data_IF_183047398918
#
_entry.id   IF_183047398918
#
_cell.length_a   1.000
_cell.length_b   1.000
_cell.length_c   1.000
_cell.angle_alpha   90.00
_cell.angle_beta   90.00
_cell.angle_gamma   90.00
#
_symmetry.space_group_name_H-M   'P 1'
#
loop_
_entity.id
_entity.type
_entity.pdbx_description
1 polymer ?
#
# COMPACT_ATOMS: atom_id res chain seq x y z
N UNK A 1 -5.27 -17.42 9.85
CA UNK A 1 -5.70 -18.43 10.97
C UNK A 1 -5.49 -20.18 10.53
N UNK A 2 -4.44 -20.60 10.29
CA UNK A 2 -4.14 -21.79 10.79
C UNK A 2 -5.54 -22.37 11.75
N UNK A 3 -6.16 -23.30 10.76
CA UNK A 3 -7.70 -23.65 11.14
C UNK A 3 -6.93 -25.64 12.05
N UNK A 4 -7.27 -25.21 13.39
CA UNK A 4 -6.81 -25.55 14.44
C UNK A 4 -8.27 -26.71 14.29
N UNK A 5 -8.13 -28.07 13.90
CA UNK A 5 -8.93 -28.82 14.30
C UNK A 5 -7.81 -29.43 15.44
N UNK A 6 -8.59 -30.09 16.70
CA UNK A 6 -7.73 -30.25 17.97
C UNK A 6 -6.47 -29.47 18.79
N UNK A 7 -6.72 -28.59 18.45
CA UNK A 7 -4.95 -28.35 18.74
C UNK A 7 -3.62 -28.47 18.54
N UNK A 8 -3.53 -29.38 17.67
CA UNK A 8 -2.44 -29.46 16.87
C UNK A 8 -2.49 -28.70 15.59
N UNK A 9 -1.46 -28.27 15.21
CA UNK A 9 -0.46 -27.52 13.92
C UNK A 9 0.17 -28.50 13.06
N UNK A 10 -0.53 -29.18 11.94
CA UNK A 10 -0.55 -29.82 11.15
C UNK A 10 1.23 -29.20 10.36
N UNK A 11 1.55 -28.39 10.38
CA UNK A 11 2.63 -27.65 9.57
C UNK A 11 3.27 -27.18 10.29
N UNK A 12 4.58 -27.11 10.99
CA UNK A 12 5.01 -25.84 12.29
C UNK A 12 5.49 -24.86 10.25
N UNK A 13 4.83 -23.99 10.10
CA UNK A 13 4.60 -22.82 9.94
C UNK A 13 3.92 -21.57 9.91
N UNK A 14 4.09 -20.93 10.48
CA UNK A 14 3.62 -19.55 11.04
C UNK A 14 3.73 -18.12 10.25
N UNK A 15 2.92 -17.49 10.41
CA UNK A 15 3.02 -15.58 9.90
C UNK A 15 2.40 -15.39 10.89
N UNK A 16 2.94 -14.47 11.77
CA UNK A 16 2.91 -13.29 12.98
C UNK A 16 2.59 -12.25 12.18
N UNK A 17 1.18 -11.23 12.61
CA UNK A 17 1.28 -10.19 12.35
C UNK A 17 1.05 -9.10 13.63
N UNK A 18 2.25 -8.21 13.90
CA UNK A 18 2.67 -7.70 14.50
C UNK A 18 2.09 -6.57 14.56
N UNK A 19 0.37 -6.43 15.36
CA UNK A 19 -0.31 -5.00 15.33
C UNK A 19 0.80 -3.37 16.23
N UNK A 20 1.23 -3.41 16.94
CA UNK A 20 1.88 -2.81 17.34
C UNK A 20 2.91 -2.21 16.00
N UNK A 21 3.25 -2.68 15.55
CA UNK A 21 4.62 -2.43 14.67
C UNK A 21 3.45 -1.62 13.41
N UNK A 22 2.21 -2.09 12.89
CA UNK A 22 1.75 -0.87 12.28
C UNK A 22 1.92 0.87 13.21
N UNK A 23 1.15 0.43 14.74
CA UNK A 23 1.06 1.25 15.21
C UNK A 23 2.25 2.25 15.21
N UNK A 24 3.32 1.65 15.71
CA UNK A 24 4.74 2.22 15.36
C UNK A 24 5.09 2.96 13.73
N UNK A 25 4.84 2.56 12.79
CA UNK A 25 4.69 2.91 11.32
C UNK A 25 4.20 4.28 11.04
N UNK A 26 2.55 4.34 11.25
CA UNK A 26 1.94 4.72 11.75
C UNK A 26 2.53 6.43 12.41
N UNK A 27 2.73 5.67 13.55
CA UNK A 27 3.44 7.00 14.11
C UNK A 27 4.67 7.71 13.28
N UNK A 28 5.63 6.89 12.94
CA UNK A 28 6.86 7.29 11.74
C UNK A 28 5.89 8.35 10.90
N UNK A 29 4.78 7.92 9.90
CA UNK A 29 4.68 8.98 8.87
C UNK A 29 3.89 10.03 10.11
N UNK A 30 3.27 9.88 11.07
CA UNK A 30 3.16 11.47 11.53
C UNK A 30 4.09 12.19 11.82
N UNK A 31 5.80 11.91 12.32
CA UNK A 31 6.30 12.18 12.57
C UNK A 31 6.95 13.17 11.35
N UNK A 32 7.33 12.73 10.39
CA UNK A 32 7.87 12.72 9.22
C UNK A 32 7.03 13.64 8.23
N UNK A 33 5.70 13.72 8.53
CA UNK A 33 4.19 14.51 7.64
C UNK A 33 3.35 14.92 8.51
N UNK A 34 3.72 16.40 9.76
CA UNK A 34 3.11 16.42 10.78
C UNK A 34 1.85 17.22 10.50
N UNK A 35 1.91 18.13 9.38
CA UNK A 35 0.84 18.64 8.88
C UNK A 35 0.04 17.78 7.80
N UNK A 36 -0.05 16.55 7.57
CA UNK A 36 -0.39 16.30 6.45
C UNK A 36 -1.29 15.14 7.39
N UNK A 37 -2.61 14.97 6.86
CA UNK A 37 -3.54 13.83 6.99
C UNK A 37 -3.38 12.29 6.30
N UNK A 38 -3.54 11.45 6.89
CA UNK A 38 -3.07 10.25 6.48
C UNK A 38 -4.24 9.25 6.02
N UNK A 39 -4.07 8.69 4.20
CA UNK A 39 -4.85 8.20 4.07
C UNK A 39 -3.91 6.54 4.03
N UNK A 40 -3.96 5.49 5.14
CA UNK A 40 -3.50 4.27 5.26
C UNK A 40 -3.30 3.75 3.94
N UNK A 41 -2.86 3.22 3.01
CA UNK A 41 -3.45 2.30 1.89
C UNK A 41 -3.06 0.91 2.37
N UNK A 42 -4.72 0.41 2.35
CA UNK A 42 -4.87 -1.17 2.79
C UNK A 42 -5.25 -1.97 1.86
N UNK A 43 -5.08 -1.90 0.38
CA UNK A 43 -5.37 -2.51 -0.41
C UNK A 43 -5.10 -4.15 -0.71
N UNK A 44 -5.56 -4.88 -1.29
CA UNK A 44 -5.22 -6.45 -1.42
C UNK A 44 -5.08 -6.96 -0.12
N UNK A 45 -5.89 -7.22 0.73
CA UNK A 45 -6.29 -7.36 1.86
C UNK A 45 -5.09 -7.10 3.02
N UNK A 46 -4.84 -5.89 3.10
CA UNK A 46 -3.94 -4.84 3.65
C UNK A 46 -2.46 -5.89 3.35
N UNK A 47 -1.97 -5.54 1.99
CA UNK A 47 -0.65 -6.28 1.87
C UNK A 47 -0.68 -7.43 1.72
N UNK A 48 -1.74 -8.69 2.28
CA UNK A 48 -1.64 -9.60 2.65
C UNK A 48 -1.29 -10.22 4.34
N UNK A 49 -1.97 -8.91 4.87
CA UNK A 49 -1.72 -9.11 6.48
C UNK A 49 -3.39 -8.95 7.42
N UNK A 50 -3.73 -9.15 6.26
CA UNK A 50 -5.28 -9.23 6.50
C UNK A 50 -5.97 -7.71 7.25
N UNK A 51 -7.10 -7.53 6.86
CA UNK A 51 -7.81 -6.14 7.40
C UNK A 51 -7.77 -5.95 9.04
N UNK A 52 -8.24 -7.43 9.25
CA UNK A 52 -8.60 -7.44 10.71
C UNK A 52 -7.18 -6.56 11.65
N UNK A 53 -5.77 -7.12 11.00
CA UNK A 53 -4.80 -6.59 11.56
C UNK A 53 -4.41 -5.49 11.58
N UNK A 54 -4.44 -5.04 10.11
CA UNK A 54 -4.75 -3.55 9.55
C UNK A 54 -5.42 -2.69 10.44
N UNK A 55 -6.91 -3.24 10.52
CA UNK A 55 -8.18 -2.14 11.57
C UNK A 55 -7.25 -2.33 13.38
N UNK A 56 -7.32 -3.03 13.60
CA UNK A 56 -6.59 -2.84 14.93
C UNK A 56 -5.09 -1.95 14.98
N UNK A 57 -4.26 -2.32 13.98
CA UNK A 57 -2.73 -1.47 14.25
C UNK A 57 -3.10 0.00 13.30
N UNK A 58 -4.10 0.25 12.74
CA UNK A 58 -3.81 1.59 12.28
C UNK A 58 -5.03 2.50 12.10
N UNK A 59 -5.77 1.61 13.23
CA UNK A 59 -7.24 2.66 13.70
C UNK A 59 -7.05 4.09 13.86
N UNK A 60 -5.97 4.78 14.52
CA UNK A 60 -5.77 5.74 14.65
C UNK A 60 -5.58 6.63 13.46
N UNK A 61 -5.46 6.11 12.44
CA UNK A 61 -5.30 6.75 10.93
C UNK A 61 -6.70 7.80 10.78
N UNK A 62 -6.12 8.79 9.76
CA UNK A 62 -7.20 10.03 9.45
C UNK A 62 -8.50 8.88 8.51
N UNK A 63 -8.17 8.20 7.82
CA UNK A 63 -8.59 7.14 6.93
C UNK A 63 -7.71 5.95 6.32
N UNK A 64 -8.84 4.99 5.72
CA UNK A 64 -8.16 4.19 4.81
C UNK A 64 -8.58 4.43 3.18
N UNK A 65 -7.19 3.86 2.54
CA UNK A 65 -7.73 3.96 1.14
C UNK A 65 -7.67 2.66 0.69
N UNK A 66 -8.67 2.28 -0.51
CA UNK A 66 -8.87 1.01 -0.80
C UNK A 66 -8.59 0.70 -2.23
N UNK A 67 -8.87 -0.16 -3.23
CA UNK A 67 -8.99 -0.37 -4.75
C UNK A 67 -10.84 -0.54 -4.60
N UNK A 68 -10.97 -1.31 -3.94
CA UNK A 68 -12.45 -2.40 -4.05
C UNK A 68 -13.51 -2.25 -3.47
N UNK A 69 -14.85 -1.76 -3.58
CA UNK A 69 -16.04 -1.01 -3.21
C UNK A 69 -16.16 -2.29 -2.11
N UNK A 70 -15.67 -3.18 -2.46
CA UNK A 70 -16.52 -4.55 -1.18
C UNK A 70 -15.23 -4.54 -0.05
N UNK A 71 -14.13 -3.99 -0.12
CA UNK A 71 -13.39 -4.02 0.54
C UNK A 71 -13.87 -2.56 2.12
N UNK A 72 -14.50 -1.67 1.13
CA UNK A 72 -15.60 -0.74 1.73
C UNK A 72 -16.56 -1.65 2.49
N UNK A 73 -16.99 -1.83 2.12
CA UNK A 73 -18.40 -2.54 2.44
C UNK A 73 -17.70 -3.75 3.94
N UNK A 74 -16.32 -4.37 3.42
CA UNK A 74 -16.27 -4.90 4.81
C UNK A 74 -15.55 -4.06 5.82
N UNK A 75 -15.26 -3.04 5.74
CA UNK A 75 -14.92 -2.19 7.08
C UNK A 75 -16.06 -1.42 7.33
N UNK A 76 -17.11 -1.06 6.86
CA UNK A 76 -18.24 -1.09 7.19
C UNK A 76 -18.91 -1.47 8.44
N UNK A 77 -18.49 -2.93 7.97
CA UNK A 77 -19.62 -4.15 8.96
C UNK A 77 -18.68 -4.58 10.06
N UNK A 78 -17.03 -4.45 9.55
CA UNK A 78 -16.00 -4.35 11.23
C UNK A 78 -15.97 -3.63 12.18
N UNK A 79 -17.00 -2.14 11.72
CA UNK A 79 -17.09 -1.15 12.77
C UNK A 79 -16.35 0.27 12.47
N UNK A 80 -15.44 0.55 11.10
CA UNK A 80 -15.04 1.81 10.87
C UNK A 80 -15.96 2.45 10.41
N UNK A 81 -15.87 3.76 11.25
CA UNK A 81 -16.65 4.73 11.02
C UNK A 81 -15.61 6.03 10.52
N UNK A 82 -14.24 5.86 10.05
CA UNK A 82 -13.65 6.41 9.17
C UNK A 82 -13.49 7.24 7.76
N UNK A 83 -13.26 7.82 7.26
CA UNK A 83 -12.87 8.06 5.93
C UNK A 83 -12.46 6.87 4.78
N UNK A 84 -12.93 6.70 3.91
CA UNK A 84 -12.62 5.61 3.29
C UNK A 84 -12.24 6.24 1.65
N UNK A 85 -11.28 6.01 1.05
CA UNK A 85 -10.67 6.62 -0.28
C UNK A 85 -10.48 4.95 -1.29
N UNK A 86 -11.93 5.45 -2.13
CA UNK A 86 -11.30 4.45 -3.14
C UNK A 86 -10.03 5.05 -4.13
N UNK A 87 -9.17 4.18 -4.46
CA UNK A 87 -7.82 4.79 -4.88
C UNK A 87 -8.18 4.65 -6.41
N UNK A 88 -9.16 3.96 -7.50
CA UNK A 88 -9.31 4.19 -8.48
C UNK A 88 -10.88 4.34 -9.08
N UNK A 89 -11.27 5.02 -7.92
CA UNK A 89 -12.47 5.43 -8.14
C UNK A 89 -13.57 4.14 -8.08
N UNK A 90 -14.64 4.13 -8.84
CA UNK A 90 -15.92 3.19 -9.02
C UNK A 90 -15.35 2.17 -10.48
N UNK A 91 -15.65 0.98 -10.63
CA UNK A 91 -15.58 0.58 -12.29
C UNK A 91 -16.75 0.30 -12.84
N UNK A 92 -17.96 0.84 -12.17
CA UNK A 92 -19.17 0.79 -13.10
C UNK A 92 -19.98 1.62 -12.14
N UNK A 93 -20.45 2.82 -13.03
CA UNK A 93 -21.40 3.60 -12.83
C UNK A 93 -23.03 2.94 -11.62
N UNK A 94 -23.11 2.11 -11.74
CA UNK A 94 -24.29 1.22 -10.75
C UNK A 94 -23.83 1.13 -9.10
N UNK A 95 -22.45 0.98 -9.05
CA UNK A 95 -21.99 1.45 -7.93
C UNK A 95 -21.82 2.59 -6.87
N UNK A 96 -22.14 3.98 -7.85
CA UNK A 96 -22.33 5.00 -6.90
C UNK A 96 -22.96 4.99 -5.41
N UNK A 97 -24.49 4.21 -5.57
CA UNK A 97 -25.48 4.41 -4.85
C UNK A 97 -25.16 3.92 -3.69
N UNK A 98 -24.31 2.66 -3.70
CA UNK A 98 -23.42 1.84 -2.85
C UNK A 98 -22.26 2.56 -2.12
N UNK A 99 -21.69 3.42 -3.14
CA UNK A 99 -20.43 4.17 -2.71
C UNK A 99 -21.24 5.45 -1.80
N UNK A 100 -22.20 6.04 -2.26
CA UNK A 100 -22.69 7.19 -1.00
C UNK A 100 -23.18 6.56 0.22
N UNK A 101 -24.10 5.43 0.16
CA UNK A 101 -24.17 4.66 1.62
C UNK A 101 -22.98 4.41 2.40
N UNK A 102 -22.01 3.79 1.68
CA UNK A 102 -20.59 3.79 2.66
C UNK A 102 -20.12 4.86 2.63
N UNK A 103 -20.38 6.00 2.49
CA UNK A 103 -19.82 7.57 2.62
C UNK A 103 -18.04 7.58 1.96
N UNK A 104 -18.26 6.40 0.79
CA UNK A 104 -16.52 6.26 0.42
C UNK A 104 -16.27 7.82 -0.69
N UNK A 105 -15.06 8.52 -0.17
CA UNK A 105 -14.43 9.31 -1.19
C UNK A 105 -13.86 8.82 -2.42
N UNK A 106 -13.64 9.57 -3.75
CA UNK A 106 -13.69 8.87 -4.50
C UNK A 106 -12.58 9.67 -5.32
N UNK A 107 -11.72 8.48 -6.02
CA UNK A 107 -10.46 9.03 -6.69
C UNK A 107 -11.65 9.19 -8.33
N UNK A 108 -11.07 9.98 -9.15
CA UNK A 108 -11.72 9.74 -10.63
C UNK A 108 -10.56 10.63 -11.71
N UNK A 109 -10.50 9.39 -12.45
CA UNK A 109 -9.21 9.62 -13.32
C UNK A 109 -9.58 9.33 -14.76
N UNK A 110 -10.58 9.33 -15.23
CA UNK A 110 -11.30 9.35 -16.51
C UNK A 110 -12.07 10.09 -17.00
N UNK A 111 -12.58 10.42 -18.47
CA UNK A 111 -14.57 10.94 -18.40
C UNK A 111 -15.49 10.59 -18.77
N UNK A 112 -15.11 8.83 -18.33
CA UNK A 112 -16.32 8.08 -17.69
C UNK A 112 -16.96 8.00 -16.56
N UNK A 113 -15.89 8.48 -15.67
CA UNK A 113 -15.90 8.61 -13.97
C UNK A 113 -16.95 10.02 -13.93
N UNK A 114 -15.99 11.16 -14.91
CA UNK A 114 -16.98 12.32 -14.91
C UNK A 114 -18.44 12.56 -15.49
N UNK A 115 -18.68 11.41 -15.93
CA UNK A 115 -19.95 11.77 -16.82
C UNK A 115 -21.27 10.52 -15.89
N UNK A 116 -20.62 9.89 -15.03
CA UNK A 116 -21.39 9.43 -14.05
C UNK A 116 -21.86 9.92 -13.20
N UNK A 117 -20.72 10.96 -12.76
CA UNK A 117 -21.13 12.03 -11.53
C UNK A 117 -21.81 12.83 -11.92
N UNK A 118 -21.44 13.64 -13.08
CA UNK A 118 -22.52 14.65 -13.67
C UNK A 118 -24.00 14.79 -13.15
N UNK A 119 -23.91 13.26 -13.69
CA UNK A 119 -25.71 12.54 -14.16
C UNK A 119 -26.41 12.06 -12.72
N UNK A 120 -25.44 11.93 -12.01
CA UNK A 120 -25.77 11.49 -10.38
C UNK A 120 -26.46 12.15 -10.08
N UNK A 121 -27.63 11.21 -9.47
CA UNK A 121 -28.39 11.98 -8.73
C UNK A 121 -28.85 11.70 -7.01
N UNK A 122 -27.46 12.32 -6.43
CA UNK A 122 -27.12 11.94 -5.07
C UNK A 122 -28.33 11.94 -3.93
N UNK A 123 -28.50 10.81 -3.54
CA UNK A 123 -30.01 10.59 -2.53
C UNK A 123 -29.71 11.50 -1.26
N UNK A 124 -30.68 12.15 -0.60
CA UNK A 124 -30.20 13.13 0.65
C UNK A 124 -29.26 14.40 0.43
N UNK A 125 -29.02 14.62 -0.63
CA UNK A 125 -27.90 15.87 -1.00
C UNK A 125 -26.91 15.63 -0.47
N UNK A 126 -26.03 14.52 0.12
CA UNK A 126 -24.56 14.32 0.18
C UNK A 126 -24.19 13.96 -1.29
N UNK A 127 -23.03 15.18 -1.78
CA UNK A 127 -22.34 14.64 -2.34
C UNK A 127 -20.91 14.45 -2.08
N UNK A 128 -20.24 13.48 -2.79
CA UNK A 128 -18.70 12.77 -2.58
C UNK A 128 -17.87 13.71 -2.52
N UNK A 129 -16.79 14.13 -1.77
CA UNK A 129 -15.43 14.13 -1.44
C UNK A 129 -14.87 13.76 -2.83
N UNK A 130 -14.44 14.19 -4.13
CA UNK A 130 -13.67 13.79 -5.45
C UNK A 130 -11.83 14.07 -5.31
N UNK A 131 -11.59 13.02 -5.44
CA UNK A 131 -9.51 13.35 -5.52
C UNK A 131 -9.57 13.38 -7.22
N UNK A 132 -9.78 14.27 -7.87
CA UNK A 132 -9.48 14.37 -8.78
C UNK A 132 -7.67 14.04 -9.44
N UNK A 133 -7.89 12.74 -10.29
CA UNK A 133 -6.52 12.38 -10.90
C UNK A 133 -5.66 12.71 -11.80
N UNK A 134 -4.38 13.59 -11.71
CA UNK A 134 -3.58 13.87 -12.61
C UNK A 134 -2.35 12.97 -12.92
N UNK A 135 -2.29 12.56 -13.98
CA UNK A 135 -0.97 12.12 -14.82
C UNK A 135 -0.07 13.26 -14.97
N UNK A 136 0.97 12.97 -13.65
CA UNK A 136 2.24 14.40 -13.93
C UNK A 136 3.64 13.51 -14.67
N UNK A 137 3.37 12.15 -14.84
CA UNK A 137 4.35 11.21 -15.74
C UNK A 137 4.42 9.65 -15.27
N UNK A 138 3.54 9.47 -14.35
CA UNK A 138 3.83 7.89 -14.15
C UNK A 138 2.98 7.16 -15.24
N UNK A 139 2.16 8.07 -15.97
CA UNK A 139 1.77 6.61 -17.28
C UNK A 139 0.83 5.82 -17.46
N UNK A 140 0.19 5.65 -15.52
CA UNK A 140 -1.13 4.97 -14.98
C UNK A 140 -2.33 4.88 -15.32
N UNK A 141 -2.73 6.17 -14.35
CA UNK A 141 -3.93 6.60 -14.24
C UNK A 141 -3.83 8.11 -14.15
N UNK A 142 -5.04 9.08 -14.62
CA UNK A 142 -5.38 10.54 -14.70
C UNK A 142 -5.43 11.46 -15.90
N UNK A 143 -6.00 11.98 -15.83
CA UNK A 143 -6.11 13.53 -16.48
C UNK A 143 -4.89 13.56 -16.89
N UNK A 144 -4.08 14.16 -17.86
CA UNK A 144 -3.08 14.70 -18.87
C UNK A 144 -3.33 16.35 -18.16
N UNK A 145 -2.46 17.28 -18.11
CA UNK A 145 -2.79 18.50 -17.87
C UNK A 145 -3.94 19.03 -18.43
N UNK A 146 -3.60 19.59 -19.86
CA UNK A 146 -4.84 20.18 -20.82
C UNK A 146 -6.07 19.60 -20.38
N UNK A 147 -6.51 18.20 -19.95
CA UNK A 147 -8.04 17.86 -20.33
C UNK A 147 -8.04 17.84 -18.41
N UNK A 148 -6.91 18.19 -17.41
CA UNK A 148 -7.61 17.96 -16.26
C UNK A 148 -8.56 19.19 -15.41
N UNK A 149 -8.33 20.24 -16.12
CA UNK A 149 -9.10 22.09 -15.84
C UNK A 149 -10.05 21.37 -16.42
N UNK A 150 -10.87 20.79 -17.51
CA UNK A 150 -11.96 21.02 -17.86
C UNK A 150 -12.52 19.70 -17.13
N UNK A 151 -11.87 18.20 -16.45
CA UNK A 151 -12.54 17.66 -15.78
C UNK A 151 -13.27 18.08 -14.37
N UNK A 152 -11.88 19.13 -13.67
CA UNK A 152 -12.00 19.54 -12.29
C UNK A 152 -13.16 20.98 -12.74
N UNK A 153 -13.67 21.50 -14.10
CA UNK A 153 -14.29 22.31 -13.72
C UNK A 153 -15.91 21.99 -13.85
N UNK A 154 -16.03 20.48 -14.61
CA UNK A 154 -17.39 19.71 -14.97
C UNK A 154 -17.66 19.16 -13.33
N UNK A 155 -16.94 18.73 -13.06
CA UNK A 155 -17.23 17.89 -11.23
C UNK A 155 -17.72 19.34 -10.39
N UNK A 156 -16.85 19.99 -10.14
CA UNK A 156 -16.92 21.53 -9.46
C UNK A 156 -18.53 22.55 -10.21
N UNK A 157 -18.90 22.41 -11.03
CA UNK A 157 -19.88 23.02 -11.61
C UNK A 157 -21.10 21.64 -11.43
N UNK A 158 -21.00 21.12 -10.75
CA UNK A 158 -22.11 19.47 -10.67
C UNK A 158 -21.69 19.60 -9.48
N UNK A 159 -21.38 20.51 -8.83
CA UNK A 159 -21.13 20.72 -7.27
C UNK A 159 -20.55 20.12 -6.09
N UNK A 160 -19.28 19.08 -6.58
CA UNK A 160 -18.79 18.42 -5.95
C UNK A 160 -17.29 19.44 -5.55
N UNK A 161 -17.13 18.58 -4.11
CA UNK A 161 -16.01 19.40 -3.86
C UNK A 161 -14.45 18.20 -4.23
N UNK A 162 -13.77 19.24 -4.87
CA UNK A 162 -13.02 18.66 -5.77
C UNK A 162 -11.43 18.76 -4.97
N UNK A 163 -11.41 17.56 -4.48
CA UNK A 163 -9.46 17.67 -4.28
C UNK A 163 -7.99 17.71 -5.31
N UNK A 164 -7.10 17.50 -5.14
CA UNK A 164 -5.97 17.10 -6.06
C UNK A 164 -5.56 16.16 -5.80
N UNK A 165 -4.82 15.48 -6.70
CA UNK A 165 -3.88 14.24 -6.52
C UNK A 165 -3.42 13.72 -7.88
N UNK A 166 -2.09 13.42 -7.48
CA UNK A 166 -1.09 12.79 -8.40
C UNK A 166 -0.63 11.44 -7.71
N UNK A 167 0.58 10.90 -8.26
CA UNK A 167 1.52 9.63 -8.08
C UNK A 167 2.47 9.85 -8.37
N UNK A 168 3.63 9.80 -7.82
CA UNK A 168 5.44 10.01 -8.06
C UNK A 168 5.77 8.78 -8.79
N UNK A 169 6.32 8.21 -9.53
CA UNK A 169 6.71 7.35 -10.69
C UNK A 169 8.04 7.01 -9.84
N UNK A 170 8.94 7.86 -9.89
CA UNK A 170 10.13 7.89 -9.00
C UNK A 170 10.67 8.13 -7.60
N UNK A 171 10.03 8.57 -6.82
CA UNK A 171 10.39 8.93 -5.66
C UNK A 171 11.57 8.51 -4.99
N UNK A 172 11.67 6.48 -4.93
CA UNK A 172 12.57 5.63 -4.36
C UNK A 172 14.09 5.45 -5.52
N UNK A 173 13.88 6.38 -7.28
CA UNK A 173 14.90 6.01 -7.97
C UNK A 173 16.02 7.39 -7.73
N UNK A 174 16.73 8.02 -7.37
CA UNK A 174 17.50 9.00 -7.71
C UNK A 174 17.85 8.90 -9.25
N UNK A 175 17.84 10.30 -9.60
CA UNK A 175 18.49 10.53 -10.93
C UNK A 175 17.44 10.04 -11.86
N UNK A 176 15.89 9.72 -11.82
CA UNK A 176 15.27 9.01 -12.72
C UNK A 176 14.40 9.76 -13.02
N UNK A 177 13.87 9.99 -14.23
CA UNK A 177 12.72 11.18 -14.95
C UNK A 177 11.09 10.27 -15.08
N UNK A 178 10.41 10.40 -14.87
CA UNK A 178 10.16 12.06 -14.51
C UNK A 178 10.43 12.05 -13.00
N UNK A 179 11.17 13.29 -12.44
CA UNK A 179 11.90 13.58 -11.20
C UNK A 179 10.11 13.83 -10.76
N UNK A 180 10.57 13.91 -8.92
CA UNK A 180 9.61 14.50 -8.02
C UNK A 180 9.67 15.39 -8.25
N UNK A 181 10.33 16.33 -8.30
CA UNK A 181 10.59 17.67 -8.39
C UNK A 181 9.91 18.71 -9.68
N UNK A 182 9.93 17.90 -10.98
CA UNK A 182 9.61 18.18 -12.39
C UNK A 182 7.75 17.89 -12.47
N UNK A 183 7.49 16.76 -11.66
CA UNK A 183 5.86 15.97 -11.33
C UNK A 183 5.25 16.92 -10.21
N UNK A 184 5.62 17.78 -9.42
CA UNK A 184 5.40 18.25 -8.38
C UNK A 184 5.12 19.90 -8.95
N UNK A 185 6.22 19.93 -9.26
CA UNK A 185 5.86 21.62 -10.52
C UNK A 185 4.93 21.63 -11.12
N UNK A 186 4.52 20.06 -12.22
CA UNK A 186 3.75 20.12 -13.48
C UNK A 186 2.46 20.41 -12.51
N UNK A 187 2.02 19.80 -11.55
CA UNK A 187 1.01 19.41 -10.83
C UNK A 187 0.91 20.51 -9.97
N UNK A 188 1.30 21.40 -9.53
CA UNK A 188 1.14 22.81 -8.63
C UNK A 188 0.73 24.07 -10.02
N UNK A 189 1.73 24.09 -11.00
CA UNK A 189 1.38 24.87 -12.26
C UNK A 189 -0.01 24.89 -12.69
N UNK A 190 -0.40 23.72 -12.98
CA UNK A 190 -1.84 22.73 -13.33
C UNK A 190 -3.08 23.24 -12.50
N UNK A 191 -3.00 23.43 -11.44
CA UNK A 191 -3.98 23.19 -9.99
C UNK A 191 -3.93 24.80 -9.53
N UNK A 192 -3.05 25.74 -10.50
CA UNK A 192 -2.63 27.21 -9.94
C UNK A 192 -4.44 27.90 -10.12
N UNK A 193 -4.47 28.72 -8.74
CA UNK A 193 -6.22 28.74 -8.70
C UNK A 193 -7.24 28.26 -8.43
N UNK A 194 -7.04 26.67 -8.77
CA UNK A 194 -8.22 26.01 -8.35
C UNK A 194 -8.02 25.87 -7.15
N UNK A 195 -9.53 25.67 -6.10
CA UNK A 195 -9.32 25.09 -4.92
C UNK A 195 -9.54 24.04 -4.81
N UNK A 196 -9.08 23.32 -3.30
CA UNK A 196 -9.05 21.82 -2.91
C UNK A 196 -7.40 21.42 -2.15
N UNK A 197 -8.00 20.72 -1.52
CA UNK A 197 -6.45 19.83 -0.85
C UNK A 197 -5.89 18.89 -1.71
N UNK A 198 -4.49 18.86 -1.31
CA UNK A 198 -3.45 17.98 -2.32
C UNK A 198 -3.15 16.85 -2.28
N UNK A 199 -3.28 15.53 -2.43
CA UNK A 199 -2.33 14.52 -2.34
C UNK A 199 -1.19 14.16 -3.36
N UNK A 200 -0.10 13.97 -3.12
CA UNK A 200 1.28 13.56 -3.76
C UNK A 200 1.72 12.32 -3.27
N UNK A 201 2.27 12.51 -2.27
CA UNK A 201 3.19 11.73 -1.52
C UNK A 201 2.77 9.98 -1.61
N UNK A 202 3.63 9.17 -2.05
CA UNK A 202 3.58 7.86 -1.62
C UNK A 202 4.31 7.40 -0.08
N UNK A 203 4.80 6.07 -0.23
CA UNK A 203 5.57 5.70 0.78
C UNK A 203 7.30 6.45 0.71
N UNK A 204 7.77 6.29 -0.51
CA UNK A 204 9.11 6.65 -1.01
C UNK A 204 8.98 8.49 -0.49
N UNK A 205 8.02 9.31 -1.32
CA UNK A 205 7.88 10.56 -1.30
C UNK A 205 8.06 11.31 0.36
N UNK A 206 7.25 10.18 1.25
CA UNK A 206 7.23 10.75 2.67
C UNK A 206 8.84 10.18 3.50
N UNK A 207 9.16 9.01 3.10
CA UNK A 207 10.26 9.13 3.43
C UNK A 207 11.71 9.92 3.43
N UNK A 208 11.68 10.50 1.53
CA UNK A 208 12.34 11.14 1.20
C UNK A 208 12.65 12.98 0.57
N UNK A 209 11.60 13.14 0.31
CA UNK A 209 11.14 14.51 -0.27
C UNK A 209 9.96 14.81 0.62
N UNK A 210 10.27 15.37 1.67
CA UNK A 210 9.30 16.49 2.49
C UNK A 210 8.88 17.10 2.16
N UNK A 211 9.31 18.00 0.94
CA UNK A 211 8.75 19.19 0.20
C UNK A 211 7.38 18.82 -0.62
N UNK A 212 7.09 17.48 -1.21
CA UNK A 212 6.03 16.86 -2.03
C UNK A 212 4.98 16.29 -1.11
N UNK A 213 4.91 16.79 0.38
CA UNK A 213 3.30 15.90 1.04
C UNK A 213 2.75 15.86 0.67
N UNK A 214 2.30 17.50 0.45
CA UNK A 214 0.41 17.86 0.24
C UNK A 214 -0.25 17.55 1.55
N UNK A 215 -1.41 18.19 1.28
CA UNK A 215 -2.28 18.09 2.65
C UNK A 215 -2.83 16.28 2.97
N UNK A 216 -2.68 15.62 2.14
CA UNK A 216 -3.03 14.39 3.00
C UNK A 216 -1.67 13.31 2.16
N UNK A 217 -1.09 12.33 2.55
CA UNK A 217 -0.38 11.66 2.58
C UNK A 217 -0.79 10.39 2.58
N UNK A 218 -0.17 9.14 1.13
CA UNK A 218 -0.73 7.99 1.28
C UNK A 218 0.53 6.96 1.60
N UNK A 219 0.74 6.98 2.36
CA UNK A 219 1.78 5.60 3.03
C UNK A 219 1.15 4.29 2.74
N UNK A 220 1.65 3.30 2.19
CA UNK A 220 1.16 1.95 1.72
C UNK A 220 2.42 1.10 2.11
N UNK A 221 3.24 0.93 1.75
CA UNK A 221 4.62 -0.29 2.14
C UNK A 221 5.39 0.26 3.61
N UNK A 222 5.61 1.78 3.95
CA UNK A 222 6.07 1.97 4.83
C UNK A 222 5.53 1.14 6.15
N UNK A 223 3.96 1.26 6.06
CA UNK A 223 3.43 0.76 7.28
C UNK A 223 3.36 -0.70 7.35
N UNK A 224 3.72 -1.16 6.78
CA UNK A 224 3.85 -2.38 6.64
C UNK A 224 5.71 -3.31 7.06
N UNK A 225 6.18 -1.84 7.20
CA UNK A 225 7.65 -2.50 7.52
C UNK A 225 8.55 -2.30 6.29
N UNK A 226 8.20 -2.24 5.41
CA UNK A 226 9.10 -2.57 4.39
C UNK A 226 9.48 -1.47 3.63
N UNK A 227 10.59 -1.70 2.95
CA UNK A 227 11.52 0.10 2.19
C UNK A 227 10.79 -0.18 0.81
N UNK A 228 10.67 0.79 0.15
CA UNK A 228 9.94 0.93 -1.30
C UNK A 228 11.08 0.61 -2.12
N UNK A 229 12.55 1.02 -1.80
CA UNK A 229 13.27 0.68 -2.54
C UNK A 229 13.91 -0.98 -2.55
N UNK A 230 13.30 -1.60 -1.69
CA UNK A 230 13.38 -3.27 -1.65
C UNK A 230 14.57 -3.41 -0.85
N UNK A 231 15.38 -2.61 -0.40
CA UNK A 231 16.71 -2.59 0.28
C UNK A 231 16.10 -2.41 1.86
N UNK A 232 17.08 -3.83 2.46
CA UNK A 232 16.73 -4.26 4.05
C UNK A 232 17.23 -2.80 4.90
N UNK A 233 18.45 -2.70 4.53
CA UNK A 233 19.18 -1.44 4.85
C UNK A 233 18.29 -0.23 5.48
N UNK A 234 17.37 0.37 4.30
CA UNK A 234 16.44 1.43 4.48
C UNK A 234 15.42 1.10 5.52
N UNK A 235 14.87 -0.43 6.08
CA UNK A 235 14.01 -0.63 6.89
C UNK A 235 14.45 0.43 8.04
N UNK A 236 15.88 -0.23 8.68
CA UNK A 236 16.61 0.55 9.64
C UNK A 236 16.70 2.12 9.64
N UNK A 237 17.44 2.40 8.83
CA UNK A 237 17.47 3.91 8.34
C UNK A 237 16.55 4.54 8.20
N UNK A 238 15.21 4.14 8.30
CA UNK A 238 13.84 4.79 8.53
C UNK A 238 12.90 4.30 9.35
N UNK A 239 13.80 3.82 10.30
CA UNK A 239 13.34 3.53 11.71
C UNK A 239 11.66 2.63 11.59
N UNK A 240 11.52 2.14 10.64
CA UNK A 240 10.57 1.61 10.24
C UNK A 240 10.35 -0.24 10.91
N UNK A 241 9.55 -0.70 11.67
CA UNK A 241 8.98 -1.99 11.97
C UNK A 241 8.51 -3.27 10.72
N UNK A 242 8.62 -4.13 10.97
CA UNK A 242 8.34 -5.17 10.21
C UNK A 242 7.13 -5.70 10.62
N UNK A 243 6.26 -5.44 10.31
CA UNK A 243 4.78 -5.95 10.63
C UNK A 243 4.57 -7.66 10.53
N UNK A 244 5.20 -8.35 9.79
CA UNK A 244 5.13 -9.67 9.58
C UNK A 244 6.49 -10.28 9.63
N UNK A 245 5.91 -11.59 10.90
CA UNK A 245 7.55 -12.74 10.75
C UNK A 245 6.81 -14.04 10.45
N UNK A 246 7.80 -14.48 9.56
CA UNK A 246 7.14 -15.72 8.97
C UNK A 246 8.09 -16.72 9.87
N UNK A 247 7.54 -18.12 10.29
CA UNK A 247 8.85 -18.60 11.59
C UNK A 247 8.47 -19.98 10.74
N UNK A 248 9.05 -21.11 11.19
CA UNK A 248 8.82 -22.37 10.43
C UNK A 248 9.99 -23.33 11.62
N UNK A 249 10.42 -24.59 11.48
CA UNK A 249 10.78 -25.38 12.21
C UNK A 249 11.88 -26.34 10.87
N UNK A 250 13.33 -26.51 11.47
CA UNK A 250 14.04 -27.59 11.19
C UNK A 250 13.51 -29.05 11.22
N UNK A 251 12.93 -29.41 10.17
CA UNK A 251 12.03 -30.89 10.30
C UNK A 251 13.06 -32.22 9.79
N UNK A 252 14.53 -31.50 9.05
CA UNK A 252 15.80 -32.92 9.24
C UNK A 252 16.63 -31.98 8.52
N UNK A 253 18.25 -32.60 8.97
CA UNK A 253 19.39 -31.90 9.27
C UNK A 253 20.02 -33.29 8.07
N UNK A 254 20.55 -32.29 6.85
CA UNK A 254 21.57 -33.31 6.07
C UNK A 254 22.98 -32.81 6.09
N UNK A 255 23.97 -33.97 5.77
CA UNK A 255 25.17 -33.77 6.40
C UNK A 255 25.96 -34.09 4.35
N UNK A 256 26.31 -32.74 4.45
CA UNK A 256 26.72 -33.01 2.70
C UNK A 256 28.84 -33.16 2.88
N UNK A 257 28.87 -33.41 1.43
CA UNK A 257 30.19 -33.22 1.14
C UNK A 257 30.14 -32.28 0.23
N UNK A 258 31.64 -32.15 0.24
CA UNK A 258 32.24 -30.91 -1.06
C UNK A 258 31.74 -31.47 -2.65
N UNK A 259 30.82 -31.06 -3.48
CA UNK A 259 30.51 -31.75 -4.57
C UNK A 259 28.85 -32.06 -4.88
N UNK A 260 28.71 -32.27 -3.30
CA UNK A 260 27.19 -32.50 -3.21
C UNK A 260 26.05 -31.53 -3.29
N UNK A 261 25.28 -31.95 -4.56
CA UNK A 261 24.15 -30.87 -4.77
C UNK A 261 22.89 -30.68 -3.96
N UNK A 262 21.84 -29.56 -4.00
CA UNK A 262 20.80 -30.10 -3.22
C UNK A 262 19.90 -29.07 -4.06
N UNK A 263 18.56 -30.07 -3.91
CA UNK A 263 17.19 -29.46 -4.44
C UNK A 263 16.95 -30.09 -6.26
N UNK A 264 16.11 -29.46 -6.64
CA UNK A 264 15.80 -29.92 -8.07
C UNK A 264 16.73 -28.62 -8.93
N UNK A 265 17.24 -29.37 -9.41
CA UNK A 265 18.87 -28.78 -11.12
C UNK A 265 19.76 -28.52 -10.29
N UNK A 266 20.21 -28.94 -8.97
CA UNK A 266 21.08 -29.29 -7.98
C UNK A 266 22.09 -27.60 -8.17
N UNK A 267 20.85 -26.31 -8.14
CA UNK A 267 21.06 -24.83 -7.84
C UNK A 267 22.02 -24.76 -6.81
N UNK A 268 22.06 -25.22 -5.81
CA UNK A 268 23.22 -25.18 -4.39
C UNK A 268 24.54 -26.54 -4.65
N UNK A 269 25.79 -25.87 -4.44
CA UNK A 269 26.52 -26.87 -4.56
C UNK A 269 27.64 -26.65 -3.29
N UNK A 270 27.69 -27.92 -2.76
CA UNK A 270 28.51 -27.70 -0.81
C UNK A 270 29.83 -27.17 -1.47
N UNK A 271 30.22 -26.16 -1.22
CA UNK A 271 32.28 -25.87 -1.77
C UNK A 271 33.00 -26.57 -0.54
N UNK A 272 32.00 -27.31 0.75
CA UNK A 272 33.13 -28.41 1.74
C UNK A 272 32.20 -28.71 2.48
N UNK A 273 32.56 -29.69 3.33
CA UNK A 273 31.90 -30.58 4.16
C UNK A 273 31.17 -29.50 4.97
N UNK A 274 29.61 -29.77 4.75
CA UNK A 274 28.95 -28.81 6.04
C UNK A 274 27.75 -29.55 5.96
N UNK A 275 26.77 -29.10 7.17
CA UNK A 275 25.27 -29.45 7.36
C UNK A 275 24.12 -28.69 7.01
N UNK A 276 23.25 -29.02 6.45
CA UNK A 276 22.32 -27.90 6.06
C UNK A 276 21.08 -28.51 6.92
N UNK A 277 20.21 -27.44 7.31
CA UNK A 277 18.70 -27.56 7.82
C UNK A 277 18.13 -27.85 6.95
N UNK A 278 16.70 -28.96 6.80
CA UNK A 278 15.65 -28.76 5.85
C UNK A 278 14.56 -27.90 6.48
N UNK A 279 13.73 -26.68 5.96
CA UNK A 279 12.97 -26.07 7.12
C UNK A 279 11.27 -26.48 6.96
N UNK A 280 10.69 -26.59 7.60
CA UNK A 280 9.25 -26.82 6.69
C UNK A 280 8.74 -25.54 5.77
N UNK A 281 9.24 -24.79 5.13
CA UNK A 281 8.74 -23.43 4.50
C UNK A 281 9.22 -23.90 2.69
N UNK A 282 8.28 -23.72 1.94
CA UNK A 282 8.41 -23.15 0.84
C UNK A 282 7.65 -22.50 -0.32
N UNK A 283 8.30 -22.72 -1.35
CA UNK A 283 7.12 -21.79 -2.59
C UNK A 283 5.48 -22.35 -2.45
N UNK A 284 5.03 -23.11 -2.26
CA UNK A 284 3.80 -23.89 -1.94
C UNK A 284 3.07 -23.27 -0.47
N UNK A 285 4.16 -22.88 0.24
CA UNK A 285 3.36 -22.20 1.52
C UNK A 285 3.43 -20.86 1.08
N UNK A 286 4.02 -20.04 0.19
CA UNK A 286 4.02 -18.34 -0.15
C UNK A 286 5.32 -18.13 0.24
N UNK A 287 6.22 -18.97 0.25
CA UNK A 287 7.34 -18.47 0.33
C UNK A 287 8.03 -18.07 -1.29
N UNK A 288 8.39 -16.63 -1.54
CA UNK A 288 9.47 -16.31 -2.95
C UNK A 288 10.16 -17.69 -3.59
N UNK A 289 9.60 -18.73 -4.70
CA UNK A 289 10.26 -18.85 -5.19
C UNK A 289 11.64 -18.16 -5.77
N UNK A 290 11.28 -17.50 -5.73
CA UNK A 290 12.74 -16.17 -6.22
C UNK A 290 13.87 -16.19 -5.48
N UNK A 291 13.40 -15.91 -3.59
CA UNK A 291 14.19 -15.59 -3.01
C UNK A 291 15.82 -16.17 -3.35
N UNK A 292 16.65 -15.20 -3.31
CA UNK A 292 18.35 -15.34 -3.51
C UNK A 292 19.15 -16.58 -2.87
N UNK A 293 19.82 -16.98 -3.14
CA UNK A 293 20.88 -17.76 -2.40
C UNK A 293 21.34 -16.69 -1.38
N UNK A 294 21.17 -17.29 -0.22
CA UNK A 294 22.32 -16.21 0.71
C UNK A 294 21.20 -15.27 2.01
N UNK A 295 20.16 -15.54 1.88
CA UNK A 295 19.12 -15.02 2.33
C UNK A 295 19.25 -15.31 4.20
N UNK A 296 19.16 -14.26 4.47
CA UNK A 296 19.61 -14.15 5.65
C UNK A 296 18.16 -15.11 6.38
N UNK A 297 18.37 -16.02 7.90
CA UNK A 297 17.29 -16.12 8.58
C UNK A 297 18.11 -16.64 9.51
N UNK A 298 16.77 -16.52 11.10
CA UNK A 298 17.23 -16.51 12.35
C UNK A 298 17.49 -17.93 12.81
N UNK A 299 18.31 -18.61 13.31
CA UNK A 299 17.95 -19.72 13.80
C UNK A 299 18.24 -20.18 15.17
N UNK A 300 17.31 -20.60 16.26
CA UNK A 300 17.38 -20.31 17.67
C UNK A 300 17.81 -18.87 18.30
N UNK A 301 17.53 -18.00 17.70
CA UNK A 301 17.99 -16.64 18.33
C UNK A 301 19.54 -16.17 17.82
N UNK A 302 19.60 -16.93 17.28
CA UNK A 302 21.10 -16.81 16.02
C UNK A 302 20.81 -16.61 14.70
N UNK A 303 21.91 -16.01 14.34
CA UNK A 303 21.81 -15.51 12.95
C UNK A 303 22.88 -16.54 12.05
#
# INVERSE_FOLDING_TARGET
MGYTANGLINRPILASIHTEAFQHNLNRVRELAPESKIWSVIKARAYGHAFEAALKGLGSTDGFALLDIQDAVWLREHGWQGRILLLEGLFHENELELAQELACDLVVHCDAQVDWLETFKAKNHNKFNVFLKMNTGMNRLGFKPDAYRTAFHRLHSAGYQVHHMTHFANADQVGHEPSVGGQQELFNQTISGLPGSTSLANSAAILWHRNALGDWVRPGIMLYGASPTGLYADIAHSHLKAVMQLSSEIIDIQELKKGDRVGYGGRYEAQESMRIGIVACGYADGYPRQAKDGTPVWVNKGA
#
